data_IF_638903125943
#
_entry.id   IF_638903125943
#
_cell.length_a   1.000
_cell.length_b   1.000
_cell.length_c   1.000
_cell.angle_alpha   90.00
_cell.angle_beta   90.00
_cell.angle_gamma   90.00
#
_symmetry.space_group_name_H-M   'P 1'
#
loop_
_entity.id
_entity.type
_entity.pdbx_description
1 polymer ?
#
# COMPACT_ATOMS: atom_id res chain seq x y z
N UNK A 1 8.42 6.39 -11.25
CA UNK A 1 8.25 4.99 -10.69
C UNK A 1 8.92 3.98 -11.18
N UNK A 2 9.16 2.93 -10.99
CA UNK A 2 9.95 1.77 -11.09
C UNK A 2 9.09 0.74 -10.65
N UNK A 3 9.09 -0.01 -10.86
CA UNK A 3 8.76 -1.72 -10.82
C UNK A 3 9.79 -2.85 -10.66
N UNK A 4 10.26 -3.40 -9.65
CA UNK A 4 11.91 -3.95 -9.63
C UNK A 4 11.39 -4.83 -9.94
N UNK A 5 11.05 -6.17 -9.34
CA UNK A 5 10.95 -7.40 -9.93
C UNK A 5 9.45 -7.86 -10.39
N UNK A 6 9.26 -9.17 -10.93
CA UNK A 6 8.25 -10.00 -10.86
C UNK A 6 7.57 -9.69 -12.15
N UNK A 7 6.25 -10.24 -12.79
CA UNK A 7 5.71 -9.87 -13.69
C UNK A 7 6.29 -8.22 -14.73
N UNK A 8 5.78 -7.42 -13.79
CA UNK A 8 6.05 -6.18 -14.49
C UNK A 8 7.29 -5.05 -14.24
N UNK A 9 8.57 -6.15 -13.71
CA UNK A 9 9.63 -5.86 -13.38
C UNK A 9 10.13 -5.34 -14.84
N UNK A 10 11.12 -3.67 -14.18
CA UNK A 10 12.10 -3.02 -14.55
C UNK A 10 11.10 -2.11 -15.65
N UNK A 11 9.93 -2.57 -15.31
CA UNK A 11 9.00 -1.27 -15.98
C UNK A 11 9.11 0.17 -15.35
N UNK A 12 9.35 1.31 -16.29
CA UNK A 12 8.87 2.79 -15.72
C UNK A 12 8.19 3.45 -15.89
N UNK A 13 7.51 4.56 -15.33
CA UNK A 13 6.59 5.50 -15.87
C UNK A 13 7.04 7.00 -14.83
N UNK A 14 7.07 8.06 -15.75
CA UNK A 14 7.19 9.21 -15.59
C UNK A 14 6.44 9.69 -14.53
N UNK A 15 6.27 9.81 -13.30
CA UNK A 15 5.52 10.95 -12.39
C UNK A 15 5.21 12.01 -12.78
N UNK A 16 3.98 12.52 -13.03
CA UNK A 16 3.78 14.12 -12.87
C UNK A 16 4.84 14.69 -12.08
N UNK A 17 5.10 16.08 -12.57
CA UNK A 17 5.38 17.12 -11.53
C UNK A 17 4.78 17.67 -10.42
N UNK A 18 3.58 17.62 -10.59
CA UNK A 18 2.29 17.98 -9.78
C UNK A 18 2.24 17.29 -8.82
N UNK A 19 2.71 16.06 -8.50
CA UNK A 19 2.26 14.76 -7.44
C UNK A 19 3.51 14.94 -6.31
N UNK A 20 2.65 15.52 -5.20
CA UNK A 20 3.50 16.47 -4.05
C UNK A 20 4.15 15.26 -3.23
N UNK A 21 3.77 13.95 -3.29
CA UNK A 21 3.57 13.01 -2.53
C UNK A 21 5.20 12.29 -2.51
N UNK A 22 5.87 12.21 -1.46
CA UNK A 22 7.28 11.87 -0.81
C UNK A 22 7.53 10.38 -1.75
N UNK A 23 8.39 9.96 -2.30
CA UNK A 23 8.10 8.93 -2.97
C UNK A 23 8.87 7.96 -2.52
N UNK A 24 8.69 6.58 -2.25
CA UNK A 24 9.63 5.26 -1.54
C UNK A 24 10.26 5.04 -2.63
N UNK A 25 11.76 5.51 -2.22
CA UNK A 25 13.08 4.68 -3.13
C UNK A 25 12.59 3.62 -3.28
N UNK A 26 13.35 3.24 -4.47
CA UNK A 26 13.86 1.87 -4.93
C UNK A 26 14.55 1.03 -4.11
N UNK A 27 15.35 1.23 -3.17
CA UNK A 27 16.11 0.59 -2.26
C UNK A 27 15.19 0.70 -1.06
N UNK A 28 14.55 1.29 -0.60
CA UNK A 28 13.41 1.16 0.41
C UNK A 28 12.69 0.45 0.16
N UNK A 29 11.90 0.72 -0.86
CA UNK A 29 10.79 -0.52 -1.27
C UNK A 29 11.30 -1.91 -1.57
N UNK A 30 12.21 -1.60 -1.86
CA UNK A 30 12.93 -3.58 -2.40
C UNK A 30 13.34 -4.37 -0.68
N UNK A 31 13.73 -3.12 -0.04
CA UNK A 31 14.12 -3.99 1.33
C UNK A 31 12.45 -4.17 1.92
N UNK A 32 11.60 -3.71 1.80
CA UNK A 32 10.08 -3.67 2.19
C UNK A 32 9.94 -5.47 1.90
N UNK A 33 9.98 -5.76 0.35
CA UNK A 33 9.60 -6.82 0.02
C UNK A 33 10.12 -8.17 -0.03
N UNK A 34 11.62 -7.73 0.16
CA UNK A 34 12.72 -8.70 0.47
C UNK A 34 11.87 -9.29 2.21
N UNK A 35 11.92 -8.51 3.12
CA UNK A 35 11.04 -8.86 4.58
C UNK A 35 9.78 -9.40 4.16
N UNK A 36 8.94 -8.86 4.00
CA UNK A 36 7.62 -9.34 3.45
C UNK A 36 7.51 -10.82 2.60
N UNK A 37 8.57 -11.00 1.33
CA UNK A 37 8.40 -12.65 1.39
C UNK A 37 8.96 -13.84 2.19
N UNK A 38 9.84 -12.95 3.04
CA UNK A 38 10.19 -13.84 4.35
C UNK A 38 9.06 -14.60 5.27
N UNK A 39 7.99 -13.70 5.46
CA UNK A 39 7.08 -13.61 6.12
C UNK A 39 5.74 -14.70 5.90
N UNK A 40 4.97 -14.02 4.26
CA UNK A 40 4.34 -14.25 3.74
C UNK A 40 4.27 -14.46 2.50
N UNK A 41 3.27 -15.60 1.54
CA UNK A 41 3.22 -15.83 0.81
C UNK A 41 2.55 -14.69 -0.63
N UNK A 42 3.41 -14.10 -1.04
CA UNK A 42 2.83 -12.80 -2.42
C UNK A 42 1.97 -14.22 -3.63
N UNK A 43 2.28 -14.70 -3.79
CA UNK A 43 1.43 -15.27 -4.48
C UNK A 43 0.26 -15.95 -4.55
N UNK A 44 -0.83 -15.42 -4.88
CA UNK A 44 -2.59 -15.76 -4.63
C UNK A 44 -2.68 -14.58 -3.48
N UNK A 45 -1.77 -13.50 -2.67
CA UNK A 45 -2.36 -13.34 -1.95
C UNK A 45 -3.10 -11.36 -1.82
N UNK A 46 -3.91 -11.77 -0.90
CA UNK A 46 -4.89 -10.13 -1.44
C UNK A 46 -4.37 -9.25 -0.69
N UNK A 47 -4.10 -8.20 -1.18
CA UNK A 47 -3.35 -7.07 -0.73
C UNK A 47 -4.01 -5.70 -0.35
N UNK A 48 -3.89 -4.57 0.53
CA UNK A 48 -4.28 -3.74 0.44
C UNK A 48 -3.47 -2.58 0.83
N UNK A 49 -3.49 -1.39 -0.24
CA UNK A 49 -2.28 -0.46 -0.45
C UNK A 49 -3.25 0.91 0.15
N UNK A 50 -3.31 1.09 1.65
CA UNK A 50 -4.18 2.68 2.60
C UNK A 50 -3.87 3.62 1.73
N UNK A 51 -2.24 4.10 1.27
CA UNK A 51 -1.63 5.47 1.42
C UNK A 51 -0.74 5.34 -0.32
N UNK A 52 -1.99 5.04 -1.33
CA UNK A 52 -1.32 4.64 -2.49
C UNK A 52 -0.25 5.36 -3.13
N UNK A 53 -0.03 6.91 -3.50
CA UNK A 53 0.45 7.53 -3.56
C UNK A 53 0.39 7.63 -5.57
N UNK A 54 1.84 6.65 -5.45
CA UNK A 54 2.32 7.05 -7.07
C UNK A 54 1.72 5.60 -7.62
N UNK A 55 1.21 4.84 -6.45
CA UNK A 55 1.04 3.37 -6.45
C UNK A 55 2.04 1.93 -6.58
N UNK A 56 3.48 2.89 -6.26
CA UNK A 56 4.92 2.06 -6.18
C UNK A 56 4.42 0.56 -5.29
N UNK A 57 4.09 0.75 -4.41
CA UNK A 57 3.61 -0.73 -3.61
C UNK A 57 2.40 -1.83 -4.24
N UNK A 58 2.00 -0.81 -4.18
CA UNK A 58 0.22 -1.59 -5.28
C UNK A 58 0.92 -2.42 -6.49
N UNK A 59 1.65 -1.63 -7.56
CA UNK A 59 2.45 -1.97 -8.48
C UNK A 59 3.20 -3.13 -8.03
N UNK A 60 3.85 -3.19 -7.19
CA UNK A 60 4.91 -4.36 -7.09
C UNK A 60 4.24 -5.31 -6.56
N UNK A 61 3.14 -4.96 -5.48
CA UNK A 61 2.30 -6.34 -5.31
C UNK A 61 1.95 -7.25 -6.48
N UNK A 62 1.44 -6.72 -7.44
CA UNK A 62 0.78 -7.02 -8.45
C UNK A 62 1.72 -7.73 -9.10
N UNK A 63 3.10 -7.14 -9.38
CA UNK A 63 4.14 -7.61 -9.71
C UNK A 63 4.58 -9.12 -9.37
N UNK A 64 4.90 -9.05 -8.12
CA UNK A 64 4.96 -10.24 -7.77
C UNK A 64 4.45 -11.31 -7.49
N UNK A 65 3.07 -11.26 -7.95
CA UNK A 65 1.81 -12.58 -7.93
C UNK A 65 0.66 -12.41 -7.04
N UNK A 66 0.90 -11.12 -6.08
CA UNK A 66 -0.90 -11.05 -5.76
C UNK A 66 -1.94 -10.60 -6.46
N UNK A 67 -2.91 -12.13 -6.33
CA UNK A 67 -3.85 -12.07 -7.03
C UNK A 67 -4.66 -10.74 -7.12
N UNK A 68 -5.02 -10.26 -5.99
CA UNK A 68 -5.67 -8.59 -6.06
C UNK A 68 -4.62 -8.24 -5.17
N UNK A 69 -4.67 -6.43 -5.78
CA UNK A 69 -4.62 -5.47 -5.15
C UNK A 69 -5.75 -4.72 -5.00
N UNK A 70 -6.32 -4.06 -3.63
CA UNK A 70 -6.92 -2.56 -3.62
C UNK A 70 -5.66 -1.30 -3.21
N UNK A 71 -5.99 -0.63 -3.77
CA UNK A 71 -5.54 1.10 -3.64
C UNK A 71 -6.29 1.99 -3.31
N UNK A 72 -6.13 2.86 -1.98
CA UNK A 72 -7.17 3.40 -1.63
C UNK A 72 -5.67 4.87 -1.53
N UNK A 73 -6.42 6.27 -2.43
CA UNK A 73 -5.73 7.17 -2.93
C UNK A 73 -6.87 8.44 -2.87
N UNK A 74 -6.46 9.53 -1.85
CA UNK A 74 -7.62 10.91 -1.39
C UNK A 74 -7.56 11.50 -2.87
N UNK A 75 -5.61 12.17 -3.25
CA UNK A 75 -5.71 12.85 -4.18
C UNK A 75 -5.75 12.51 -5.36
N UNK A 76 -6.30 13.72 -6.20
CA UNK A 76 -7.27 13.05 -7.38
C UNK A 76 -6.13 12.89 -8.62
N UNK A 77 -4.55 13.70 -8.85
CA UNK A 77 -3.86 13.40 -9.08
C UNK A 77 -2.99 12.17 -9.55
N UNK A 78 -2.61 11.68 -7.89
CA UNK A 78 -1.97 10.24 -8.02
C UNK A 78 -2.99 9.41 -7.81
N UNK A 79 -4.92 9.31 -8.13
CA UNK A 79 -5.34 8.27 -8.54
C UNK A 79 -5.34 8.27 -9.47
N UNK A 80 -5.42 9.35 -10.43
CA UNK A 80 -5.54 9.47 -12.11
C UNK A 80 -4.08 8.94 -12.35
N UNK A 81 -2.94 9.28 -11.99
CA UNK A 81 -1.74 8.61 -12.47
C UNK A 81 -1.76 7.13 -12.49
N UNK A 82 -1.78 6.56 -11.21
CA UNK A 82 -2.46 4.88 -10.74
C UNK A 82 -3.01 4.11 -11.97
N UNK A 83 -4.56 4.99 -12.13
CA UNK A 83 -5.36 4.83 -12.66
C UNK A 83 -4.67 4.48 -14.30
N UNK A 84 -4.00 5.63 -14.81
CA UNK A 84 -3.14 5.70 -16.38
C UNK A 84 -2.26 4.52 -16.02
N UNK A 85 -1.50 3.97 -14.90
CA UNK A 85 0.22 2.76 -15.44
C UNK A 85 -0.96 1.43 -15.59
N UNK A 86 -1.97 1.22 -14.66
CA UNK A 86 -2.74 0.32 -14.36
C UNK A 86 -3.44 -0.14 -16.24
N UNK A 87 -3.78 0.98 -16.53
CA UNK A 87 -4.55 0.38 -17.63
C UNK A 87 -3.43 0.13 -18.80
N UNK A 88 -1.73 0.74 -18.71
CA UNK A 88 -0.70 0.80 -19.44
C UNK A 88 -0.28 -1.15 -19.37
N UNK A 89 -0.10 -1.26 -18.01
CA UNK A 89 -0.01 -2.97 -17.91
C UNK A 89 -1.45 -3.66 -17.65
N UNK A 90 -2.49 -2.96 -18.62
CA UNK A 90 -3.85 -4.26 -18.67
C UNK A 90 -3.71 -4.73 -17.00
N UNK A 91 -3.61 -4.20 -16.14
CA UNK A 91 -3.41 -5.09 -14.89
C UNK A 91 -5.20 -4.71 -14.17
N UNK A 92 -5.61 -5.66 -14.06
CA UNK A 92 -7.46 -6.00 -14.23
C UNK A 92 -7.75 -6.37 -13.07
N UNK A 93 -7.04 -6.62 -11.88
CA UNK A 93 -7.07 -7.53 -10.93
C UNK A 93 -6.55 -5.75 -9.89
N UNK A 94 -6.34 -4.59 -10.43
CA UNK A 94 -6.29 -3.56 -9.04
C UNK A 94 -7.42 -3.02 -9.52
N UNK A 95 -8.03 -2.80 -7.97
CA UNK A 95 -9.10 -2.36 -7.41
C UNK A 95 -8.49 -0.99 -6.74
N UNK A 96 -8.78 0.49 -7.48
CA UNK A 96 -8.29 1.36 -7.09
C UNK A 96 -9.68 2.82 -6.57
N UNK A 97 -9.53 2.72 -5.51
CA UNK A 97 -10.36 3.40 -4.66
C UNK A 97 -9.93 5.11 -4.76
N UNK A 98 -10.73 5.71 -4.84
CA UNK A 98 -10.50 7.41 -4.31
C UNK A 98 -11.57 7.89 -2.70
N UNK A 99 -10.63 7.81 -2.13
CA UNK A 99 -11.12 8.31 -0.98
C UNK A 99 -10.05 8.34 0.46
N UNK A 100 -10.79 8.63 1.57
CA UNK A 100 -9.90 8.90 2.85
C UNK A 100 -9.76 7.57 3.43
N UNK A 101 -8.64 7.06 3.47
CA UNK A 101 -8.26 5.87 4.54
C UNK A 101 -8.70 5.64 5.65
N UNK A 102 -9.13 6.08 6.32
CA UNK A 102 -9.59 5.81 7.73
C UNK A 102 -11.14 5.77 7.83
N UNK A 103 -11.71 6.46 6.60
CA UNK A 103 -12.92 5.83 6.17
C UNK A 103 -13.58 5.06 5.35
N UNK A 104 -12.26 4.29 4.50
CA UNK A 104 -12.06 3.03 4.09
C UNK A 104 -11.95 1.83 5.08
N UNK A 105 -11.12 2.36 6.02
CA UNK A 105 -11.13 1.44 7.29
C UNK A 105 -11.67 0.85 8.45
N UNK A 106 -12.75 2.12 8.92
CA UNK A 106 -14.04 2.04 9.14
C UNK A 106 -15.19 1.33 8.58
N UNK A 107 -15.20 0.91 7.42
CA UNK A 107 -15.83 0.79 5.95
C UNK A 107 -16.14 -0.29 5.64
N UNK A 108 -14.49 -1.17 5.45
CA UNK A 108 -14.20 -2.03 4.44
C UNK A 108 -14.73 -3.20 5.79
N UNK A 109 -15.46 -4.28 4.99
CA UNK A 109 -16.11 -5.80 5.46
C UNK A 109 -15.08 -7.12 5.35
N UNK A 110 -14.13 -6.33 3.49
CA UNK A 110 -13.28 -7.24 3.10
C UNK A 110 -12.21 -7.82 4.01
N UNK A 111 -12.18 -8.99 3.63
CA UNK A 111 -10.31 -9.01 4.41
C UNK A 111 -9.10 -9.21 3.44
N UNK A 112 -7.90 -8.94 4.36
CA UNK A 112 -6.74 -9.09 3.33
C UNK A 112 -5.34 -9.88 3.86
N UNK A 113 -4.87 -10.37 3.02
CA UNK A 113 -3.49 -11.33 3.66
C UNK A 113 -2.78 -9.85 3.94
N UNK A 114 -2.24 -9.02 3.58
CA UNK A 114 -1.08 -8.10 3.67
C UNK A 114 -1.74 -6.50 3.52
N UNK A 115 -1.86 -5.75 4.36
CA UNK A 115 -2.01 -4.31 4.86
C UNK A 115 -0.77 -3.72 4.49
N UNK A 116 -0.67 -2.55 3.81
CA UNK A 116 0.55 -1.74 3.97
C UNK A 116 -0.19 -0.12 4.10
N UNK A 117 0.52 0.65 4.85
CA UNK A 117 0.00 1.93 5.28
C UNK A 117 1.72 2.60 5.40
N UNK A 118 0.87 3.60 4.63
CA UNK A 118 2.41 4.63 4.12
C UNK A 118 1.48 6.55 4.48
N UNK A 119 1.22 6.55 5.76
CA UNK A 119 0.25 7.69 5.74
C UNK A 119 1.27 9.09 5.86
N UNK A 120 1.22 10.07 5.05
CA UNK A 120 1.47 11.49 5.08
C UNK A 120 1.65 11.81 6.47
N UNK A 121 2.97 12.40 6.90
CA UNK A 121 3.47 12.93 8.25
C UNK A 121 2.41 13.75 9.03
N UNK A 122 1.93 14.74 8.14
CA UNK A 122 1.36 16.01 8.31
C UNK A 122 -0.60 15.89 8.79
N UNK A 123 -0.70 14.59 8.03
CA UNK A 123 -2.06 14.08 7.88
C UNK A 123 -2.75 14.10 9.36
N UNK A 124 -4.08 14.40 9.77
CA UNK A 124 -4.24 14.84 10.83
C UNK A 124 -5.33 13.36 10.78
N UNK A 125 -4.69 12.48 12.45
CA UNK A 125 -5.23 11.20 12.69
C UNK A 125 -3.72 10.31 12.16
N UNK A 126 -2.80 10.58 12.03
CA UNK A 126 -1.77 10.09 11.51
C UNK A 126 -1.38 8.92 12.43
N UNK A 127 -1.37 9.47 13.95
CA UNK A 127 -1.21 8.34 15.09
C UNK A 127 -2.46 7.50 15.61
N UNK A 128 -3.18 7.48 14.68
CA UNK A 128 -4.64 7.02 15.02
C UNK A 128 -4.50 5.79 13.64
N UNK A 129 -3.43 5.71 12.76
CA UNK A 129 -4.00 4.93 11.70
C UNK A 129 -3.64 3.30 12.25
N UNK A 130 -2.45 2.89 12.94
CA UNK A 130 -2.16 1.61 13.41
C UNK A 130 -3.38 0.76 14.27
N UNK A 131 -3.70 1.84 15.09
CA UNK A 131 -4.70 1.28 15.76
C UNK A 131 -6.11 1.26 15.63
N UNK A 132 -6.43 2.11 14.42
CA UNK A 132 -7.85 1.76 13.22
C UNK A 132 -7.49 0.53 12.54
N UNK A 133 -6.41 0.14 12.06
CA UNK A 133 -6.57 -0.89 11.40
C UNK A 133 -6.60 -2.18 11.97
N UNK A 134 -5.83 -2.42 13.26
CA UNK A 134 -5.67 -3.22 14.14
C UNK A 134 -7.29 -3.96 14.68
N UNK A 135 -7.93 -2.45 14.94
CA UNK A 135 -9.51 -2.54 15.17
C UNK A 135 -10.26 -3.04 14.60
N UNK A 136 -9.89 -2.92 12.99
CA UNK A 136 -11.12 -2.99 12.00
C UNK A 136 -11.53 -4.53 11.22
N UNK A 137 -12.41 -4.93 10.55
CA UNK A 137 -12.98 -6.04 10.15
C UNK A 137 -11.67 -6.83 9.36
N UNK A 138 -10.50 -6.01 8.99
CA UNK A 138 -10.19 -6.52 7.53
C UNK A 138 -9.01 -7.34 7.49
N UNK A 139 -8.84 -7.75 8.98
CA UNK A 139 -7.86 -8.65 9.35
C UNK A 139 -8.20 -9.81 10.13
N UNK A 140 -7.22 -11.21 9.40
CA UNK A 140 -7.96 -12.37 9.10
C UNK A 140 -6.67 -13.39 10.15
N UNK A 141 -6.63 -14.56 10.66
CA UNK A 141 -5.91 -15.01 11.48
C UNK A 141 -4.30 -14.99 10.52
N UNK A 142 -3.58 -14.29 10.70
CA UNK A 142 -2.24 -14.60 9.66
C UNK A 142 -1.88 -13.09 9.33
N UNK A 143 -2.45 -12.01 9.13
CA UNK A 143 -2.80 -10.84 8.22
C UNK A 143 -1.54 -10.37 8.90
N UNK A 144 -0.82 -9.87 7.72
CA UNK A 144 0.60 -9.07 8.36
C UNK A 144 0.78 -7.69 7.99
N UNK A 145 0.10 -6.96 9.11
CA UNK A 145 0.38 -5.34 8.60
C UNK A 145 1.30 -4.46 8.43
N UNK A 146 1.66 -3.86 7.54
CA UNK A 146 3.45 -3.03 7.64
C UNK A 146 2.69 -1.61 7.68
N UNK A 147 2.96 -0.58 8.66
CA UNK A 147 2.85 0.77 8.70
C UNK A 147 4.12 1.39 9.06
N UNK A 148 4.46 2.51 7.86
CA UNK A 148 5.45 3.19 7.61
C UNK A 148 5.34 4.33 8.61
N UNK A 149 6.41 4.79 9.74
CA UNK A 149 6.18 5.79 10.85
C UNK A 149 7.07 6.53 10.63
N UNK A 150 7.26 7.68 11.13
CA UNK A 150 8.78 8.42 11.28
C UNK A 150 9.36 8.15 12.81
N UNK A 151 10.18 8.61 13.04
CA UNK A 151 10.56 8.08 14.36
C UNK A 151 10.30 9.02 15.24
N UNK A 152 9.62 10.06 15.50
CA UNK A 152 8.74 10.96 15.92
C UNK A 152 7.28 9.72 16.75
N UNK A 153 6.58 8.78 16.05
CA UNK A 153 5.89 8.11 16.10
C UNK A 153 6.83 7.04 16.63
N UNK A 154 6.14 6.32 18.43
CA UNK A 154 6.49 4.91 18.37
C UNK A 154 5.07 4.14 19.03
N UNK A 155 4.90 2.80 18.00
CA UNK A 155 3.40 1.98 18.00
C UNK A 155 4.12 1.21 18.88
N UNK A 156 5.21 0.30 18.88
CA UNK A 156 5.68 -0.93 19.98
C UNK A 156 4.56 -0.91 20.59
N UNK A 157 3.64 0.12 21.52
CA UNK A 157 3.05 0.21 22.84
C UNK A 157 1.70 -1.18 22.00
N UNK A 158 1.34 -0.40 20.66
CA UNK A 158 0.50 -1.21 20.55
C UNK A 158 0.19 -2.85 20.47
N UNK A 159 -0.96 -3.41 20.90
CA UNK A 159 -0.55 -5.16 20.70
C UNK A 159 -0.90 -5.42 19.38
N UNK A 160 0.19 -6.18 18.82
CA UNK A 160 0.48 -6.72 17.59
C UNK A 160 1.11 -6.11 16.72
N UNK A 161 1.96 -5.08 17.18
CA UNK A 161 3.16 -4.68 16.32
C UNK A 161 4.16 -4.59 17.47
N UNK A 162 5.41 -4.85 16.48
CA UNK A 162 6.62 -4.92 16.83
C UNK A 162 7.52 -3.86 16.54
#
# INVERSE_FOLDING_TARGET
>A
MRIIRGKYGRRRFDVPSNISARPTTDFARENIFNVLENIVDLEGARALDLFAGTGAISFEFLSRGCAEVTAVEKASVQYAFIRKVAQQLNADNLRLLRGDALRFIQTCTATFDIIFADPPYDMPGFAEVPAAILGSQMLHPGTVVVVEHSRKHDFSALPGFR
#
